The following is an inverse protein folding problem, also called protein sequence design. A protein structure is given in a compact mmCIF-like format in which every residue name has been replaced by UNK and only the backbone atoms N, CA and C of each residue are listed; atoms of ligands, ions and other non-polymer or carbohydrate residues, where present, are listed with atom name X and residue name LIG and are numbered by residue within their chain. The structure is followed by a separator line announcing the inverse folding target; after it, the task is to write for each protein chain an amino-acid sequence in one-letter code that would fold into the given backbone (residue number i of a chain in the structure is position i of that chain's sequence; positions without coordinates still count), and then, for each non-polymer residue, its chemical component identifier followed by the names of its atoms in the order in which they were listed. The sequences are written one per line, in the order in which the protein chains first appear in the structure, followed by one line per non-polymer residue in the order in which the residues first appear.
data_IF_436839481176
#
_entry.id   IF_436839481176
#
_cell.length_a   1.000
_cell.length_b   1.000
_cell.length_c   1.000
_cell.angle_alpha   90.00
_cell.angle_beta   90.00
_cell.angle_gamma   90.00
#
_symmetry.space_group_name_H-M   'P 1'
#
loop_
_entity.id
_entity.type
_entity.pdbx_description
1 polymer ?
#
# COMPACT_ATOMS: atom_id res chain seq x y z
N UNK A 1 1.59 7.20 -11.31
CA UNK A 1 1.03 7.70 -10.05
C UNK A 1 0.95 6.30 -9.22
N UNK A 2 1.57 6.08 -8.54
CA UNK A 2 1.07 4.48 -7.54
C UNK A 2 0.56 4.70 -6.41
N UNK A 3 -1.02 3.76 -6.00
CA UNK A 3 -1.40 4.04 -4.60
C UNK A 3 -1.18 2.41 -3.47
N UNK A 4 -1.13 2.43 -2.66
CA UNK A 4 -1.30 1.16 -1.74
C UNK A 4 -2.42 0.84 -0.94
N UNK A 5 -2.60 -0.05 -0.97
CA UNK A 5 -4.53 -0.48 -0.51
C UNK A 5 -3.89 -1.63 0.84
N UNK A 6 -3.97 -1.29 1.40
CA UNK A 6 -3.57 -1.81 2.89
C UNK A 6 -4.86 -2.94 3.15
N UNK A 7 -4.30 -4.30 3.25
CA UNK A 7 -4.86 -5.31 3.95
C UNK A 7 -4.93 -5.48 5.29
N UNK A 8 -5.85 -4.87 6.36
CA UNK A 8 -5.56 -5.45 7.74
C UNK A 8 -6.15 -6.53 8.38
N UNK A 9 -5.86 -7.18 9.60
CA UNK A 9 -5.63 -8.72 10.13
C UNK A 9 -7.40 -7.89 10.94
N UNK A 10 -7.25 -6.44 11.58
CA UNK A 10 -8.19 -6.14 12.06
C UNK A 10 -8.20 -4.63 12.30
N UNK A 11 -8.97 -3.51 12.47
CA UNK A 11 -8.98 -2.22 12.45
C UNK A 11 -9.05 -1.55 10.93
N UNK A 12 -8.66 -0.30 10.68
CA UNK A 12 -8.77 0.47 9.55
C UNK A 12 -7.37 1.30 9.23
N UNK A 13 -7.33 1.30 8.19
CA UNK A 13 -5.88 1.88 7.87
C UNK A 13 -5.96 3.58 8.10
N UNK A 14 -6.95 4.12 7.99
CA UNK A 14 -7.43 5.72 8.37
C UNK A 14 -5.93 6.15 8.84
N UNK A 15 -6.27 5.78 10.35
CA UNK A 15 -4.30 6.41 10.73
C UNK A 15 -3.51 5.66 10.63
N UNK A 16 -2.94 5.24 9.30
CA UNK A 16 -1.60 5.03 8.44
C UNK A 16 -1.27 5.62 7.52
N UNK A 17 -0.75 6.90 7.70
CA UNK A 17 -0.05 8.01 6.82
C UNK A 17 0.25 7.54 5.14
N UNK A 18 0.80 6.29 5.50
CA UNK A 18 1.70 5.49 4.59
C UNK A 18 0.70 4.91 3.37
N UNK A 19 -0.51 4.47 3.82
CA UNK A 19 -1.56 4.01 3.14
C UNK A 19 -2.78 4.85 2.80
N UNK A 20 -2.33 6.14 2.90
CA UNK A 20 -2.82 7.23 2.15
C UNK A 20 -2.12 7.88 1.21
N UNK A 21 -0.49 7.44 0.75
CA UNK A 21 0.31 8.30 0.16
C UNK A 21 0.08 7.74 -1.47
N UNK A 22 0.48 8.85 -2.10
CA UNK A 22 0.44 9.09 -3.74
C UNK A 22 2.14 8.82 -4.03
N UNK A 23 2.50 8.03 -4.97
CA UNK A 23 3.73 7.42 -4.91
C UNK A 23 4.20 7.82 -6.59
N UNK A 24 5.07 8.57 -7.08
CA UNK A 24 5.49 8.97 -8.10
C UNK A 24 5.66 7.81 -8.84
N UNK A 25 6.76 7.45 -7.94
CA UNK A 25 7.35 6.14 -8.82
C UNK A 25 6.71 4.52 -8.30
N UNK A 26 7.59 3.59 -9.02
CA UNK A 26 6.93 2.23 -8.11
C UNK A 26 7.92 1.65 -6.94
N UNK A 27 8.85 2.04 -7.08
CA UNK A 27 10.03 2.44 -5.71
C UNK A 27 9.71 2.70 -5.00
N UNK A 28 9.31 4.16 -4.96
CA UNK A 28 8.81 4.88 -4.25
C UNK A 28 7.75 4.11 -2.99
N UNK A 29 6.53 3.51 -4.17
CA UNK A 29 5.78 3.23 -2.86
C UNK A 29 6.13 1.78 -2.83
N UNK A 30 6.84 0.69 -3.03
CA UNK A 30 7.80 -0.41 -2.80
C UNK A 30 8.50 -0.26 -1.01
N UNK A 31 9.10 1.03 -0.82
CA UNK A 31 9.63 1.59 0.01
C UNK A 31 8.45 1.80 1.34
N UNK A 32 7.73 2.27 0.74
CA UNK A 32 6.54 2.93 1.70
C UNK A 32 5.85 1.24 1.83
N UNK A 33 5.95 0.20 1.55
CA UNK A 33 4.80 -0.75 1.49
C UNK A 33 5.73 -1.68 2.71
N UNK A 34 7.02 -1.49 2.54
CA UNK A 34 8.18 -2.17 3.61
C UNK A 34 7.36 -1.56 4.79
N UNK A 35 7.87 -0.27 4.83
CA UNK A 35 7.51 0.79 6.06
C UNK A 35 5.52 0.26 6.86
N UNK A 36 4.93 -0.09 5.68
CA UNK A 36 3.56 -0.61 6.48
C UNK A 36 3.31 -1.80 7.18
N UNK A 37 4.37 -2.77 5.84
CA UNK A 37 4.56 -4.49 6.69
C UNK A 37 5.07 -4.45 8.01
N UNK A 38 5.44 -3.45 8.51
CA UNK A 38 6.25 -3.10 9.76
C UNK A 38 4.91 -3.11 10.84
N UNK A 39 3.85 -2.92 10.65
CA UNK A 39 2.96 -2.81 11.35
C UNK A 39 2.32 -4.56 10.71
N UNK A 40 2.38 -4.76 12.70
CA UNK A 40 1.99 -6.07 12.51
C UNK A 40 0.20 -6.27 12.55
N UNK A 41 -0.52 -5.71 12.15
CA UNK A 41 -2.03 -5.24 11.84
C UNK A 41 -2.12 -5.04 10.37
N UNK A 42 -1.13 -5.42 9.38
CA UNK A 42 -1.41 -5.50 8.12
C UNK A 42 -0.41 -6.66 7.78
N UNK A 43 -1.50 -7.24 6.91
CA UNK A 43 -1.58 -8.59 6.71
C UNK A 43 -0.52 -8.54 5.03
N UNK A 44 -0.85 -7.41 4.49
CA UNK A 44 -0.38 -7.58 2.70
C UNK A 44 -0.81 -6.38 1.97
N UNK A 45 -0.05 -5.81 1.28
CA UNK A 45 0.08 -4.71 0.28
C UNK A 45 -0.61 -4.68 -1.10
N UNK A 46 -1.35 -4.46 -1.73
CA UNK A 46 -1.62 -4.18 -3.33
C UNK A 46 -0.95 -3.04 -3.37
N UNK A 47 0.07 -3.11 -4.63
CA UNK A 47 0.03 -1.54 -5.35
C UNK A 47 -0.74 -1.33 -6.42
N UNK A 48 -1.13 -0.73 -6.85
CA UNK A 48 -2.07 0.11 -7.90
C UNK A 48 -1.13 0.99 -8.79
N UNK A 49 -1.67 1.57 -9.94
CA UNK A 49 -1.66 2.73 -10.68
C UNK A 49 -2.56 3.28 -10.40
N UNK A 50 -2.47 4.62 -10.32
CA UNK A 50 -3.25 5.70 -9.84
C UNK A 50 -4.01 6.32 -11.27
N UNK A 51 -5.20 5.29 -11.97
CA UNK A 51 -5.73 5.35 -13.14
C UNK A 51 -7.07 5.12 -12.68
N UNK A 52 -8.24 5.17 -13.35
CA UNK A 52 -9.49 4.56 -13.20
C UNK A 52 -10.20 3.88 -14.72
N UNK A 53 -10.49 2.59 -14.13
CA UNK A 53 -9.90 1.69 -13.28
C UNK A 53 -9.09 1.49 -12.95
N UNK A 54 -8.60 1.12 -11.17
CA UNK A 54 -6.97 1.00 -10.53
C UNK A 54 -6.27 0.13 -11.06
N UNK A 55 -5.41 -0.05 -12.03
CA UNK A 55 -4.48 -1.10 -12.39
C UNK A 55 -3.68 -1.74 -11.32
N UNK A 56 -3.91 -3.06 -11.18
CA UNK A 56 -3.05 -3.43 -10.18
C UNK A 56 -1.91 -4.08 -11.10
N UNK A 57 -0.57 -3.38 -9.93
CA UNK A 57 1.01 -3.79 -10.01
C UNK A 57 1.58 -4.97 -9.65
N UNK A 58 1.43 -5.43 -8.33
CA UNK A 58 2.02 -5.99 -7.12
C UNK A 58 1.14 -6.45 -5.92
N UNK A 59 1.11 -7.31 -5.30
CA UNK A 59 1.30 -7.73 -3.94
C UNK A 59 2.87 -7.91 -3.37
N UNK A 60 2.50 -7.28 -2.31
CA UNK A 60 3.49 -7.68 -0.98
C UNK A 60 2.76 -8.09 0.21
N UNK A 61 3.49 -9.29 0.97
CA UNK A 61 3.03 -10.02 1.78
C UNK A 61 4.56 -10.34 2.77
N UNK A 62 3.98 -10.60 3.86
CA UNK A 62 5.24 -10.93 5.07
C UNK A 62 5.54 -12.39 5.33
#
# INVERSE_FOLDING_TARGET
MFRLIATMRRGSATGVPAAWGRYTTIEAARLATVILLHDDRILRVMIVRNEIPPAFVEWAER
#
